data_IF_403750662571
#
_entry.id   IF_403750662571
#
_cell.length_a   1.000
_cell.length_b   1.000
_cell.length_c   1.000
_cell.angle_alpha   90.00
_cell.angle_beta   90.00
_cell.angle_gamma   90.00
#
_symmetry.space_group_name_H-M   'P 1'
#
loop_
_entity.id
_entity.type
_entity.pdbx_description
1 polymer ?
#
# COMPACT_ATOMS: atom_id res chain seq x y z
N UNK A 1 9.98 14.94 12.84
CA UNK A 1 9.48 14.95 11.64
C UNK A 1 9.12 13.35 11.37
N UNK A 2 8.13 12.70 11.56
CA UNK A 2 7.89 11.15 11.04
C UNK A 2 8.20 10.94 9.50
N UNK A 3 8.96 9.75 9.60
CA UNK A 3 9.24 9.21 8.03
C UNK A 3 7.58 8.55 7.45
N UNK A 4 7.79 8.35 6.34
CA UNK A 4 6.62 8.38 5.59
C UNK A 4 6.38 6.60 5.78
N UNK A 5 7.25 5.83 6.19
CA UNK A 5 7.27 4.20 6.96
C UNK A 5 6.85 4.74 8.39
N UNK A 6 6.70 5.52 9.25
CA UNK A 6 5.96 5.52 10.58
C UNK A 6 4.83 6.48 10.34
N UNK A 7 4.30 6.69 9.13
CA UNK A 7 2.71 7.40 8.95
C UNK A 7 2.39 6.53 9.07
N UNK A 8 2.33 5.07 7.89
CA UNK A 8 2.20 4.12 7.22
C UNK A 8 1.90 2.94 8.58
N UNK A 9 3.12 3.22 9.37
CA UNK A 9 2.71 1.71 10.63
C UNK A 9 1.87 2.56 11.44
N UNK A 10 1.95 3.69 12.02
CA UNK A 10 0.91 4.53 12.80
C UNK A 10 -0.75 4.35 12.53
N UNK A 11 -0.78 4.61 10.97
CA UNK A 11 -2.21 4.64 10.32
C UNK A 11 -2.65 3.57 10.81
N UNK A 12 -2.13 2.45 10.42
CA UNK A 12 -2.19 0.55 10.46
C UNK A 12 -2.41 0.09 11.75
N UNK A 13 -1.19 0.66 12.45
CA UNK A 13 -1.63 0.14 14.29
C UNK A 13 -2.76 0.85 14.72
N UNK A 14 -3.43 1.85 14.30
CA UNK A 14 -4.63 2.88 14.11
C UNK A 14 -5.85 2.05 14.04
N UNK A 15 -6.09 1.10 12.24
CA UNK A 15 -6.69 0.47 11.68
C UNK A 15 -6.93 -0.34 12.49
N UNK A 16 -5.91 -1.19 12.70
CA UNK A 16 -6.31 -2.34 14.08
C UNK A 16 -6.88 -2.38 15.44
N UNK A 17 -6.13 -1.31 15.74
CA UNK A 17 -6.78 -0.88 17.26
C UNK A 17 -8.17 -0.79 16.97
N UNK A 18 -8.77 -0.13 15.88
CA UNK A 18 -10.13 0.78 15.83
C UNK A 18 -10.62 -0.97 15.46
N UNK A 19 -10.40 -1.46 14.56
CA UNK A 19 -10.82 -3.05 14.35
C UNK A 19 -11.29 -3.85 15.35
N UNK A 20 -10.36 -3.67 16.61
CA UNK A 20 -10.47 -4.37 17.83
C UNK A 20 -11.53 -3.72 18.79
N UNK A 21 -11.64 -2.17 18.58
CA UNK A 21 -12.59 -1.47 19.51
C UNK A 21 -14.12 -1.64 18.31
N UNK A 22 -14.22 -1.64 17.92
CA UNK A 22 -15.43 -1.89 16.95
C UNK A 22 -15.75 -3.53 17.40
N UNK A 23 -15.42 -4.04 18.35
CA UNK A 23 -15.91 -5.44 18.19
C UNK A 23 -16.00 -5.94 19.77
N UNK A 24 -15.86 -4.83 20.90
CA UNK A 24 -16.28 -5.12 22.18
C UNK A 24 -17.69 -3.97 22.19
N UNK A 25 -18.70 -4.52 23.29
CA UNK A 25 -19.26 -3.97 23.21
C UNK A 25 -19.88 -3.09 24.35
N UNK A 26 -18.92 -2.76 25.44
CA UNK A 26 -18.43 -1.93 26.40
C UNK A 26 -17.20 -1.17 26.21
N UNK A 27 -16.44 -0.77 25.11
CA UNK A 27 -15.25 0.29 25.25
C UNK A 27 -16.13 1.45 24.99
N UNK A 28 -15.53 2.22 25.28
CA UNK A 28 -15.78 3.83 25.08
C UNK A 28 -15.26 4.07 23.50
N UNK A 29 -15.23 3.95 22.50
CA UNK A 29 -14.94 4.14 21.01
C UNK A 29 -14.47 5.49 20.62
N UNK A 30 -13.08 5.87 21.21
CA UNK A 30 -12.43 6.58 21.02
C UNK A 30 -12.43 8.07 19.12
N UNK A 31 -12.16 6.54 18.12
CA UNK A 31 -12.79 7.09 17.03
C UNK A 31 -14.01 7.19 16.34
N UNK A 32 -13.93 7.98 15.17
CA UNK A 32 -15.62 8.67 14.41
C UNK A 32 -15.49 7.52 13.15
N UNK A 33 -14.17 6.40 13.34
CA UNK A 33 -14.15 5.88 11.81
C UNK A 33 -14.91 4.42 12.48
N UNK A 34 -16.14 3.80 11.41
CA UNK A 34 -17.24 2.45 11.25
C UNK A 34 -16.52 1.59 10.82
N UNK A 35 -16.14 0.48 10.96
CA UNK A 35 -16.37 -0.33 10.36
C UNK A 35 -17.84 -0.93 9.67
N UNK A 36 -18.28 -0.97 8.97
CA UNK A 36 -19.75 -1.80 8.47
C UNK A 36 -19.26 -3.43 8.72
N UNK A 37 -20.81 -3.91 8.67
CA UNK A 37 -20.53 -5.46 8.74
C UNK A 37 -21.01 -5.90 7.42
N UNK A 38 -20.44 -7.15 6.71
CA UNK A 38 -21.27 -7.73 5.46
C UNK A 38 -22.49 -8.12 5.48
N UNK A 39 -23.36 -7.85 4.99
CA UNK A 39 -24.67 -7.78 4.94
C UNK A 39 -25.46 -9.33 4.16
N UNK A 40 -24.36 -10.14 3.51
CA UNK A 40 -24.84 -11.29 2.93
C UNK A 40 -23.68 -11.76 2.37
N UNK A 41 -23.94 -13.49 1.75
CA UNK A 41 -22.82 -14.09 1.36
C UNK A 41 -21.95 -14.86 2.81
N UNK A 42 -21.04 -15.72 2.35
CA UNK A 42 -19.53 -16.21 3.49
C UNK A 42 -19.43 -15.35 3.86
N UNK A 43 -19.10 -14.12 3.75
CA UNK A 43 -18.77 -12.87 4.83
C UNK A 43 -19.66 -12.31 5.89
N UNK A 44 -21.09 -12.51 5.68
CA UNK A 44 -22.34 -11.90 6.26
C UNK A 44 -21.80 -12.02 8.21
N UNK A 45 -22.15 -10.85 8.51
CA UNK A 45 -21.36 -10.30 10.35
C UNK A 45 -19.96 -10.15 10.18
N UNK A 46 -19.45 -11.05 9.05
CA UNK A 46 -18.00 -10.22 9.56
C UNK A 46 -17.54 -8.47 9.31
N UNK A 47 -16.74 -7.75 9.57
CA UNK A 47 -16.09 -6.37 9.62
C UNK A 47 -16.11 -6.24 7.99
N UNK A 48 -16.17 -5.83 7.30
CA UNK A 48 -15.84 -4.77 6.05
C UNK A 48 -14.92 -4.08 6.17
N UNK A 49 -13.60 -4.52 6.23
CA UNK A 49 -12.53 -3.53 6.19
C UNK A 49 -12.23 -2.98 4.56
N UNK A 50 -11.73 -2.11 4.18
CA UNK A 50 -10.99 -1.59 2.71
C UNK A 50 -9.84 -0.55 2.32
N UNK A 51 -9.32 -0.57 1.44
CA UNK A 51 -8.18 0.52 1.06
C UNK A 51 -8.77 1.58 1.50
N UNK A 52 -10.21 2.38 1.41
CA UNK A 52 -10.30 3.53 1.80
C UNK A 52 -10.27 4.00 2.92
N UNK A 53 -10.69 2.97 4.46
CA UNK A 53 -10.22 3.44 5.57
C UNK A 53 -8.75 3.25 6.08
N UNK A 54 -8.26 2.35 5.26
CA UNK A 54 -6.89 2.30 5.32
C UNK A 54 -6.17 3.67 5.10
N UNK A 55 -6.45 4.09 3.74
CA UNK A 55 -5.77 5.40 3.26
C UNK A 55 -6.40 6.87 4.25
N UNK A 56 -7.61 7.31 4.51
CA UNK A 56 -8.39 7.83 5.43
C UNK A 56 -7.51 8.05 6.67
N UNK A 57 -7.22 7.00 7.45
CA UNK A 57 -6.50 6.97 8.36
C UNK A 57 -5.05 7.58 8.07
N UNK A 58 -4.47 6.78 7.17
CA UNK A 58 -2.92 7.66 6.56
C UNK A 58 -3.12 9.21 6.51
N UNK A 59 -4.26 9.43 5.65
CA UNK A 59 -4.30 10.93 5.24
C UNK A 59 -3.87 11.32 6.40
N UNK A 60 -4.96 11.25 7.95
CA UNK A 60 -4.66 11.65 9.37
C UNK A 60 -3.74 11.49 9.69
N UNK A 61 -2.73 10.58 9.55
CA UNK A 61 -1.37 10.93 9.89
C UNK A 61 -0.50 11.91 9.33
N UNK A 62 -1.20 12.10 8.08
CA UNK A 62 -0.27 13.21 7.00
C UNK A 62 -0.51 14.30 7.91
N UNK A 63 -1.65 14.60 7.81
CA UNK A 63 -2.24 16.04 8.47
C UNK A 63 -1.79 16.85 9.73
N UNK A 64 -1.07 15.62 10.46
CA UNK A 64 -0.52 15.53 11.70
C UNK A 64 0.91 16.58 11.11
N UNK A 65 1.55 16.43 10.38
CA UNK A 65 2.76 16.89 9.40
C UNK A 65 3.38 17.74 8.89
N UNK A 66 3.93 18.85 9.16
CA UNK A 66 3.53 20.36 8.21
C UNK A 66 4.32 20.34 6.59
N UNK A 67 5.07 19.06 7.12
CA UNK A 67 6.05 19.09 5.93
C UNK A 67 5.48 18.37 4.72
N UNK A 68 4.86 17.67 4.55
CA UNK A 68 3.87 16.65 3.31
C UNK A 68 2.43 17.69 3.30
N UNK A 69 2.65 17.68 1.94
CA UNK A 69 1.09 18.10 1.12
C UNK A 69 1.22 16.61 0.05
N UNK A 70 -0.53 16.12 0.30
CA UNK A 70 -0.89 15.35 -0.78
C UNK A 70 -1.82 15.19 -1.61
N UNK A 71 -2.44 14.82 -2.08
CA UNK A 71 -3.40 14.68 -3.74
C UNK A 71 -3.98 12.94 -2.98
N UNK A 72 -5.50 12.77 -3.61
CA UNK A 72 -5.87 11.67 -3.55
C UNK A 72 -6.30 11.24 -5.03
N UNK A 73 -6.09 10.17 -5.43
CA UNK A 73 -6.68 9.73 -6.61
C UNK A 73 -5.67 10.57 -7.73
N UNK A 74 -4.62 10.17 -7.81
CA UNK A 74 -3.60 11.33 -8.11
C UNK A 74 -3.74 10.67 -9.72
N UNK A 75 -3.59 11.64 -10.98
CA UNK A 75 -3.33 11.22 -12.12
C UNK A 75 -1.96 10.56 -12.16
N UNK A 76 -1.59 9.44 -12.85
CA UNK A 76 -0.02 9.29 -13.32
C UNK A 76 0.50 10.26 -14.25
N UNK A 77 1.59 10.71 -14.07
CA UNK A 77 2.29 11.30 -15.26
C UNK A 77 2.07 10.49 -16.49
N UNK A 78 2.25 9.21 -16.39
CA UNK A 78 2.35 8.07 -17.60
C UNK A 78 1.09 7.91 -18.24
N UNK A 79 1.17 7.24 -19.62
CA UNK A 79 -0.11 6.68 -19.89
C UNK A 79 0.12 4.74 -19.78
N UNK A 80 -1.04 4.14 -20.21
CA UNK A 80 -0.89 2.61 -19.72
C UNK A 80 -1.77 2.03 -20.71
N UNK A 81 -1.57 0.96 -21.39
CA UNK A 81 -2.52 0.56 -21.53
C UNK A 81 -2.56 -1.31 -20.98
N UNK A 82 -3.65 -1.82 -21.62
CA UNK A 82 -3.61 -3.24 -21.09
C UNK A 82 -3.93 -3.55 -19.60
N UNK A 83 -4.21 -2.24 -18.52
CA UNK A 83 -5.43 -2.43 -17.51
C UNK A 83 -6.10 -3.64 -17.07
N UNK A 84 -6.34 -3.75 -18.22
CA UNK A 84 -7.29 -4.53 -17.72
C UNK A 84 -6.57 -6.38 -17.57
N UNK A 85 -5.98 -6.36 -18.24
CA UNK A 85 -5.41 -7.96 -18.66
C UNK A 85 -3.77 -7.77 -17.26
N UNK A 86 -3.09 -9.15 -17.60
CA UNK A 86 -2.59 -9.69 -16.59
C UNK A 86 -0.86 -9.16 -17.26
N UNK A 87 -1.29 -8.40 -17.97
CA UNK A 87 0.48 -8.07 -18.83
C UNK A 87 0.45 -6.25 -19.23
N UNK A 88 0.16 -5.26 -18.19
CA UNK A 88 0.05 -4.09 -18.41
C UNK A 88 1.08 -3.49 -18.87
N UNK A 89 1.35 -2.05 -19.95
CA UNK A 89 2.10 -1.79 -20.65
C UNK A 89 2.40 -0.44 -20.74
N UNK A 90 3.45 0.29 -20.73
CA UNK A 90 3.59 2.06 -20.79
C UNK A 90 3.36 2.22 -22.14
N UNK A 91 2.50 2.77 -22.51
CA UNK A 91 2.19 3.47 -23.72
C UNK A 91 1.98 4.99 -23.65
N UNK A 92 2.24 5.90 -24.90
CA UNK A 92 2.24 7.25 -24.59
C UNK A 92 0.69 7.49 -25.69
N UNK A 93 0.78 7.06 -27.04
CA UNK A 93 0.34 7.27 -27.31
C UNK A 93 -1.65 7.00 -28.07
N UNK A 94 -2.28 5.48 -27.10
CA UNK A 94 -3.58 5.08 -26.88
C UNK A 94 -3.34 4.95 -25.82
N UNK A 95 -2.79 4.99 -25.00
CA UNK A 95 -2.53 4.58 -23.29
C UNK A 95 -3.65 6.04 -22.15
N UNK A 96 -4.11 5.15 -21.59
CA UNK A 96 -4.98 6.05 -20.69
C UNK A 96 -4.05 6.60 -19.13
N UNK A 97 -4.06 7.21 -18.56
CA UNK A 97 -3.63 7.91 -17.41
C UNK A 97 -4.52 6.93 -15.83
N UNK A 98 -3.35 6.42 -15.27
CA UNK A 98 -4.07 5.28 -14.37
C UNK A 98 -4.00 6.49 -12.73
N UNK A 99 -4.52 6.06 -11.74
CA UNK A 99 -5.13 6.47 -10.77
C UNK A 99 -3.89 6.00 -9.77
N UNK A 100 -3.33 6.88 -8.91
CA UNK A 100 -2.44 6.34 -7.54
C UNK A 100 -3.33 6.95 -6.37
N UNK A 101 -3.33 6.44 -5.30
CA UNK A 101 -4.24 6.12 -3.87
C UNK A 101 -3.94 7.93 -3.13
N UNK A 102 -2.68 7.55 -3.10
CA UNK A 102 -2.12 9.00 -2.28
C UNK A 102 -0.45 9.20 -3.47
N UNK A 103 -1.11 10.59 -3.51
CA UNK A 103 0.56 11.00 -3.76
C UNK A 103 0.93 12.20 -2.74
N UNK A 104 2.01 12.36 -1.90
CA UNK A 104 2.81 13.09 -1.22
C UNK A 104 3.59 13.88 -2.00
N UNK A 105 3.74 15.16 -1.46
CA UNK A 105 4.56 16.52 -1.96
C UNK A 105 5.00 17.14 -0.92
N UNK A 106 6.29 18.01 -1.36
CA UNK A 106 6.76 18.54 -0.60
C UNK A 106 6.99 20.27 -1.04
N UNK A 107 6.70 20.96 -0.54
CA UNK A 107 7.14 22.45 -0.90
C UNK A 107 8.89 23.23 -0.49
N UNK A 108 8.87 23.18 -1.63
CA UNK A 108 10.48 24.21 -1.72
C UNK A 108 10.73 25.32 -2.85
N UNK A 109 10.82 26.45 -2.02
CA UNK A 109 10.52 27.74 -2.94
C UNK A 109 9.60 27.89 -3.45
N UNK A 110 8.44 27.53 -2.64
CA UNK A 110 6.88 27.76 -3.45
C UNK A 110 6.41 27.23 -4.82
N UNK A 111 7.48 26.18 -5.06
CA UNK A 111 6.42 25.04 -5.82
C UNK A 111 6.41 23.48 -5.15
N UNK A 112 5.65 22.76 -5.24
CA UNK A 112 5.27 21.70 -4.95
C UNK A 112 6.14 20.67 -6.13
N UNK A 113 6.88 19.46 -5.46
CA UNK A 113 7.63 18.60 -6.06
C UNK A 113 7.00 17.32 -5.58
N UNK A 114 6.61 16.47 -6.33
CA UNK A 114 6.09 15.13 -6.11
C UNK A 114 7.19 13.92 -5.40
N UNK A 115 7.01 13.56 -4.39
CA UNK A 115 8.08 12.73 -3.68
C UNK A 115 8.09 11.53 -3.69
N UNK A 116 6.28 11.26 -3.12
CA UNK A 116 5.96 9.80 -2.69
C UNK A 116 4.91 9.62 -3.49
N UNK A 117 4.79 8.37 -4.11
CA UNK A 117 3.44 7.53 -4.14
C UNK A 117 3.16 6.26 -3.34
N UNK A 118 2.11 6.50 -3.06
CA UNK A 118 1.61 5.17 -2.32
C UNK A 118 0.27 4.47 -2.45
N UNK A 119 -0.03 3.37 -2.65
CA UNK A 119 -1.36 2.67 -3.12
C UNK A 119 -1.78 1.73 -1.98
N UNK A 120 -2.60 1.49 -1.55
CA UNK A 120 -3.22 0.69 -0.64
C UNK A 120 -4.10 -0.68 -1.25
N UNK A 121 -3.93 -1.73 -0.93
CA UNK A 121 -4.26 -3.36 -1.44
C UNK A 121 -4.96 -3.89 -0.35
N UNK A 122 -6.08 -4.10 0.15
CA UNK A 122 -6.69 -5.32 0.83
C UNK A 122 -7.06 -6.82 0.28
N UNK A 123 -6.53 -7.80 0.87
CA UNK A 123 -6.88 -8.82 0.95
C UNK A 123 -5.78 -9.55 -0.29
N UNK A 124 -5.46 -10.58 0.08
CA UNK A 124 -4.82 -11.46 -0.66
C UNK A 124 -5.24 -11.33 -2.73
N UNK A 125 -4.44 -10.21 -2.81
CA UNK A 125 -4.78 -9.57 -3.90
C UNK A 125 -4.20 -10.63 -5.17
N UNK A 126 -5.04 -10.78 -6.41
CA UNK A 126 -4.91 -11.94 -7.54
C UNK A 126 -3.78 -11.40 -8.30
N UNK A 127 -3.43 -10.18 -8.42
CA UNK A 127 -2.19 -9.01 -9.59
C UNK A 127 -2.14 -7.70 -8.69
N UNK A 128 -0.67 -7.54 -8.47
CA UNK A 128 0.09 -6.27 -8.31
C UNK A 128 0.75 -5.63 -9.09
N UNK A 129 1.19 -6.45 -10.67
CA UNK A 129 1.56 -5.60 -11.86
C UNK A 129 1.57 -4.42 -11.78
N UNK A 130 0.46 -4.21 -12.22
CA UNK A 130 -0.65 -2.87 -12.44
C UNK A 130 0.40 -1.95 -11.71
N UNK A 131 0.15 -2.08 -10.11
CA UNK A 131 0.38 -0.97 -9.49
C UNK A 131 1.80 -0.79 -9.04
N UNK A 132 2.62 -1.74 -9.15
CA UNK A 132 3.89 -1.81 -8.97
C UNK A 132 4.79 -1.21 -10.13
N UNK A 133 3.83 -0.77 -11.06
CA UNK A 133 4.43 -0.56 -12.82
C UNK A 133 4.01 0.80 -12.58
N UNK A 134 2.95 1.39 -12.15
CA UNK A 134 2.90 2.92 -11.70
C UNK A 134 3.89 3.28 -10.51
N UNK A 135 4.24 2.62 -9.66
CA UNK A 135 5.24 3.28 -8.29
C UNK A 135 6.13 3.02 -8.83
N UNK A 136 6.52 2.18 -9.44
CA UNK A 136 8.05 2.13 -10.21
C UNK A 136 8.89 2.89 -11.01
N UNK A 137 7.45 3.78 -11.88
CA UNK A 137 8.10 3.73 -13.23
C UNK A 137 7.10 5.22 -13.83
N UNK A 138 6.36 5.78 -13.17
CA UNK A 138 5.56 6.97 -13.48
C UNK A 138 6.30 7.88 -13.58
N UNK A 139 6.96 8.25 -12.15
CA UNK A 139 7.78 9.50 -11.68
C UNK A 139 8.86 9.66 -11.40
N UNK A 140 10.37 9.34 -12.16
CA UNK A 140 11.97 9.33 -11.78
C UNK A 140 12.73 10.39 -10.38
N UNK A 141 11.34 11.65 -10.52
CA UNK A 141 11.49 12.43 -9.57
C UNK A 141 11.15 11.95 -8.40
N UNK A 142 10.77 11.03 -7.93
CA UNK A 142 10.01 10.16 -6.71
C UNK A 142 10.92 9.15 -6.56
N UNK A 143 11.63 9.10 -5.18
CA UNK A 143 12.86 8.38 -4.83
C UNK A 143 12.08 7.35 -4.18
N UNK A 144 11.13 7.13 -3.22
CA UNK A 144 11.00 5.78 -2.68
C UNK A 144 9.02 5.83 -2.82
N UNK A 145 8.51 4.64 -2.82
CA UNK A 145 7.26 4.98 -3.46
C UNK A 145 6.99 3.22 -2.55
N UNK A 146 5.35 3.53 -2.34
CA UNK A 146 4.87 2.82 -0.71
C UNK A 146 3.99 1.79 -1.62
N UNK A 147 4.12 0.63 -1.78
CA UNK A 147 2.94 -0.94 -1.45
C UNK A 147 2.33 -0.97 -0.33
N UNK A 148 1.30 -0.91 0.09
CA UNK A 148 0.69 -1.44 1.34
C UNK A 148 -0.38 -2.28 1.33
N UNK A 149 -0.23 -3.35 1.75
CA UNK A 149 -1.13 -4.78 0.99
C UNK A 149 -1.66 -5.15 2.63
N UNK A 150 -2.76 -4.86 3.09
CA UNK A 150 -3.77 -5.40 4.24
C UNK A 150 -4.06 -6.45 4.21
N UNK A 151 -3.86 -7.35 5.27
CA UNK A 151 -4.70 -8.69 5.48
C UNK A 151 -5.65 -9.54 6.55
N UNK A 152 -6.24 -10.04 6.34
CA UNK A 152 -7.47 -10.42 7.06
C UNK A 152 -6.82 -11.39 8.44
N UNK A 153 -6.24 -12.29 7.46
CA UNK A 153 -5.37 -13.78 8.30
C UNK A 153 -4.12 -13.71 7.39
N UNK A 154 -3.29 -14.53 8.02
CA UNK A 154 -2.50 -14.97 7.63
C UNK A 154 -1.90 -16.29 8.12
N UNK A 155 -1.42 -16.73 6.65
CA UNK A 155 -0.54 -18.56 7.26
C UNK A 155 0.90 -18.27 6.51
N UNK A 156 1.27 -19.43 6.51
CA UNK A 156 2.91 -19.45 5.97
C UNK A 156 2.47 -19.54 4.36
N UNK A 157 1.50 -20.04 3.88
CA UNK A 157 0.81 -20.41 2.71
C UNK A 157 0.75 -19.01 2.03
N UNK A 158 0.18 -18.37 2.95
CA UNK A 158 -0.21 -17.03 2.23
C UNK A 158 1.29 -16.15 1.81
N UNK A 159 1.75 -16.16 2.90
CA UNK A 159 3.16 -15.41 2.64
C UNK A 159 3.75 -15.95 0.93
N UNK A 160 4.32 -17.14 1.46
CA UNK A 160 4.91 -17.54 0.33
C UNK A 160 4.21 -17.15 -1.10
N UNK A 161 2.72 -17.10 -1.20
CA UNK A 161 2.11 -17.22 -2.28
C UNK A 161 2.04 -15.35 -2.85
N UNK A 162 2.38 -14.62 -1.74
CA UNK A 162 2.61 -12.86 -1.76
C UNK A 162 3.90 -12.99 -2.01
N UNK A 163 4.91 -13.44 -1.50
CA UNK A 163 6.04 -12.93 -1.90
C UNK A 163 6.31 -13.81 -3.90
N UNK A 164 5.89 -14.90 -4.28
CA UNK A 164 5.60 -15.07 -5.38
C UNK A 164 5.12 -13.78 -6.31
N UNK A 165 4.01 -13.80 -6.31
CA UNK A 165 3.07 -12.62 -6.91
C UNK A 165 4.34 -11.46 -6.53
N UNK A 166 4.80 -10.87 -5.49
CA UNK A 166 5.58 -9.73 -6.12
C UNK A 166 6.75 -10.07 -7.06
N UNK A 167 7.32 -10.80 -6.83
CA UNK A 167 8.94 -11.19 -7.31
C UNK A 167 8.27 -11.24 -8.93
N UNK A 168 6.79 -11.98 -9.27
CA UNK A 168 6.85 -12.10 -10.35
C UNK A 168 6.32 -11.09 -11.38
N UNK A 169 5.99 -9.50 -10.25
CA UNK A 169 5.23 -8.79 -10.82
C UNK A 169 6.28 -7.46 -10.95
N UNK A 170 7.27 -7.80 -10.25
CA UNK A 170 8.66 -6.62 -10.53
C UNK A 170 9.95 -7.17 -11.25
N UNK A 171 10.40 -8.20 -10.66
CA UNK A 171 11.81 -8.78 -11.29
C UNK A 171 11.54 -8.46 -12.53
N UNK A 172 10.90 -9.18 -13.79
CA UNK A 172 10.74 -9.12 -14.66
C UNK A 172 10.70 -7.01 -15.49
N UNK A 173 9.91 -6.24 -14.82
CA UNK A 173 10.61 -5.12 -15.04
C UNK A 173 11.37 -3.83 -14.95
N UNK A 174 11.96 -4.71 -13.57
CA UNK A 174 13.69 -4.61 -13.27
C UNK A 174 14.54 -5.17 -14.16
N UNK A 175 14.32 -6.03 -15.05
CA UNK A 175 15.19 -6.75 -15.71
C UNK A 175 15.29 -5.93 -17.11
N UNK A 176 14.29 -5.90 -17.48
CA UNK A 176 13.39 -5.61 -19.04
C UNK A 176 14.06 -3.68 -19.02
N UNK A 177 14.25 -2.96 -18.02
CA UNK A 177 14.80 -1.72 -17.94
C UNK A 177 16.05 -1.06 -17.38
N UNK A 178 17.04 -1.61 -18.20
CA UNK A 178 18.69 -1.95 -17.10
C UNK A 178 19.20 -0.20 -17.31
N UNK A 179 18.25 0.20 -17.67
CA UNK A 179 18.97 1.69 -18.41
C UNK A 179 17.68 2.97 -18.22
N UNK A 180 16.54 2.20 -17.55
CA UNK A 180 15.61 3.21 -16.90
C UNK A 180 16.01 3.69 -15.60
N UNK A 181 16.03 4.99 -15.34
CA UNK A 181 15.40 5.02 -13.60
C UNK A 181 14.24 4.99 -13.10
N UNK A 182 14.45 3.93 -12.45
CA UNK A 182 12.95 3.28 -11.72
C UNK A 182 13.40 3.96 -9.78
N UNK A 183 11.80 4.33 -9.72
CA UNK A 183 11.76 4.93 -7.85
C UNK A 183 12.25 3.45 -7.01
N UNK A 184 12.62 3.70 -6.02
CA UNK A 184 12.49 2.78 -5.13
C UNK A 184 11.20 2.49 -4.36
N UNK A 185 10.90 0.94 -4.73
CA UNK A 185 9.59 0.62 -3.90
C UNK A 185 9.72 -0.29 -2.94
N UNK A 186 8.76 0.29 -1.66
CA UNK A 186 8.88 -0.60 -0.25
C UNK A 186 7.59 -1.10 -0.41
N UNK A 187 6.91 -2.31 0.33
CA UNK A 187 6.21 -3.39 -0.06
C UNK A 187 5.76 -3.60 1.53
N UNK A 188 4.99 -2.64 2.43
CA UNK A 188 4.39 -3.03 3.62
C UNK A 188 3.04 -4.18 3.16
N UNK A 189 3.34 -5.53 4.49
CA UNK A 189 2.39 -6.39 4.08
C UNK A 189 2.39 -6.08 5.84
N UNK A 190 0.76 -5.89 6.34
CA UNK A 190 0.05 -5.44 7.42
C UNK A 190 -0.96 -6.37 7.84
N UNK A 191 -0.77 -7.38 8.63
CA UNK A 191 -1.75 -8.50 9.35
C UNK A 191 -2.48 -7.89 10.62
N UNK A 192 -4.01 -7.49 10.09
CA UNK A 192 -4.64 -6.89 11.13
C UNK A 192 -5.68 -8.32 12.12
N UNK A 193 -5.70 -8.91 11.27
CA UNK A 193 -6.12 -10.07 12.35
C UNK A 193 -5.13 -11.31 12.72
N UNK A 194 -5.39 -12.26 12.64
CA UNK A 194 -5.04 -13.63 13.08
C UNK A 194 -3.64 -14.22 12.17
N UNK A 195 -2.55 -13.51 13.09
CA UNK A 195 -1.41 -14.48 12.66
C UNK A 195 -1.42 -16.17 13.00
N UNK A 196 -1.59 -16.59 12.49
CA UNK A 196 -0.98 -18.09 12.06
C UNK A 196 0.30 -18.46 11.62
N UNK A 197 1.44 -17.43 11.23
CA UNK A 197 2.58 -17.67 10.39
C UNK A 197 3.44 -17.67 11.91
N UNK A 198 4.41 -18.57 12.42
CA UNK A 198 5.70 -18.60 13.68
C UNK A 198 6.45 -18.03 13.07
N UNK A 199 6.82 -18.16 11.52
CA UNK A 199 8.22 -17.12 11.07
C UNK A 199 8.23 -15.75 10.99
N UNK A 200 6.82 -15.15 11.38
CA UNK A 200 7.00 -13.49 10.96
C UNK A 200 6.93 -13.01 12.27
N UNK A 201 7.64 -11.91 12.12
CA UNK A 201 7.85 -10.57 13.48
C UNK A 201 6.59 -10.67 14.02
N UNK A 202 6.71 -10.42 15.71
CA UNK A 202 5.06 -10.21 16.49
C UNK A 202 4.78 -8.65 16.38
N UNK A 203 5.03 -8.08 15.48
CA UNK A 203 4.68 -6.91 14.94
C UNK A 203 3.90 -7.21 13.69
N UNK A 204 3.57 -7.22 13.24
CA UNK A 204 2.74 -8.01 12.11
C UNK A 204 3.09 -6.79 11.05
N UNK A 205 3.89 -6.58 10.80
CA UNK A 205 4.59 -6.25 9.71
C UNK A 205 5.81 -6.98 8.67
N UNK A 206 5.69 -6.78 7.41
CA UNK A 206 6.74 -6.71 6.69
C UNK A 206 6.84 -6.01 5.87
N UNK A 207 8.49 -5.84 5.51
CA UNK A 207 8.89 -4.80 4.10
C UNK A 207 9.38 -5.67 3.39
N UNK A 208 8.98 -5.77 2.14
CA UNK A 208 9.63 -6.21 0.82
C UNK A 208 10.83 -4.89 -0.15
N UNK A 209 11.80 -5.21 0.13
CA UNK A 209 12.71 -4.06 -1.17
C UNK A 209 12.99 -4.82 -2.46
N UNK A 210 12.22 -4.73 -3.84
CA UNK A 210 12.37 -5.84 -4.77
C UNK A 210 13.96 -5.83 -5.38
N UNK A 211 14.60 -4.74 -4.88
CA UNK A 211 16.12 -4.72 -4.91
C UNK A 211 17.01 -5.53 -4.91
N UNK A 212 16.56 -5.92 -3.20
CA UNK A 212 17.05 -6.87 -2.43
C UNK A 212 16.93 -8.70 -2.45
N UNK A 213 15.97 -8.64 -3.40
CA UNK A 213 15.46 -10.03 -3.49
C UNK A 213 14.88 -10.38 -1.76
N UNK A 214 14.84 -9.63 -0.67
CA UNK A 214 14.79 -9.98 0.57
C UNK A 214 13.61 -9.42 1.31
N UNK A 215 12.96 -10.22 2.24
CA UNK A 215 11.85 -9.94 3.36
C UNK A 215 12.36 -9.57 3.84
N UNK A 216 11.92 -8.13 4.53
CA UNK A 216 12.61 -7.99 6.11
C UNK A 216 11.78 -8.01 6.98
N UNK A 217 11.32 -8.94 8.12
CA UNK A 217 10.64 -8.72 9.16
C UNK A 217 11.18 -7.48 9.90
N UNK A 218 10.67 -6.34 9.43
CA UNK A 218 10.91 -5.35 10.63
C UNK A 218 10.04 -5.14 11.72
N UNK A 219 11.20 -5.07 12.87
CA UNK A 219 10.98 -5.13 14.40
C UNK A 219 11.71 -3.36 14.81
N UNK A 220 10.08 -2.68 14.99
CA UNK A 220 10.30 -1.08 14.91
C UNK A 220 8.93 -0.90 15.88
#
# INVERSE_FOLDING_TARGET
>A
MKTVEELIKNSLKELKKIACENQESNKNQSSKLIFPQYCGGKQQGNKRISEQEARSLFIREVEKQEVYFYSVETPTKKSYKDFSTNEPKIGEKDGRAASVDVTLYTKENNKFSRKHLIEFKFGNVKTCKKDFLKLLCDDNECSTNYYVNILDNCDSQTIKSIKKKFKNSVIPKCQDAPNQKLSELKIFVFIYGENRCKDLPSNNFLTYIPKSNEFKGEII
#
